data_IF_566538721793
#
_entry.id   IF_566538721793
#
_cell.length_a   1.000
_cell.length_b   1.000
_cell.length_c   1.000
_cell.angle_alpha   90.00
_cell.angle_beta   90.00
_cell.angle_gamma   90.00
#
_symmetry.space_group_name_H-M   'P 1'
#
loop_
_entity.id
_entity.type
_entity.pdbx_description
1 polymer ?
#
# COMPACT_ATOMS: atom_id res chain seq x y z
N UNK A 1 17.70 19.31 -3.78
CA UNK A 1 16.46 18.78 -4.18
C UNK A 1 15.74 19.65 -5.60
N UNK A 2 15.84 18.95 -6.60
CA UNK A 2 14.94 19.80 -7.82
C UNK A 2 13.33 19.89 -7.14
N UNK A 3 13.30 21.43 -6.87
CA UNK A 3 11.84 21.47 -6.44
C UNK A 3 10.97 21.96 -8.57
N UNK A 4 11.10 20.87 -9.13
CA UNK A 4 10.12 21.09 -9.97
C UNK A 4 8.52 21.96 -9.90
N UNK A 5 9.01 23.12 -10.59
CA UNK A 5 7.48 23.69 -10.24
C UNK A 5 6.79 23.05 -12.09
N UNK A 6 5.81 22.15 -11.84
CA UNK A 6 5.07 21.95 -12.59
C UNK A 6 4.68 23.02 -14.40
N UNK A 7 4.90 22.66 -15.17
CA UNK A 7 4.75 23.60 -15.72
C UNK A 7 3.72 24.11 -16.20
N UNK A 8 2.17 23.31 -16.34
CA UNK A 8 0.83 23.85 -16.46
C UNK A 8 0.25 23.34 -14.84
N UNK A 9 -1.12 24.40 -14.03
CA UNK A 9 -1.49 24.96 -13.28
C UNK A 9 -2.98 24.02 -13.22
N UNK A 10 -3.19 23.26 -14.76
CA UNK A 10 -4.65 23.46 -14.67
C UNK A 10 -4.52 21.29 -13.85
N UNK A 11 -5.02 21.16 -12.96
CA UNK A 11 -5.24 19.89 -12.66
C UNK A 11 -4.93 18.29 -13.11
N UNK A 12 -5.41 18.84 -14.15
CA UNK A 12 -5.35 17.43 -15.18
C UNK A 12 -4.06 17.28 -15.44
N UNK A 13 -3.24 18.05 -15.83
CA UNK A 13 -2.03 17.85 -16.51
C UNK A 13 -0.93 17.63 -15.35
N UNK A 14 -1.28 17.98 -14.21
CA UNK A 14 -0.57 18.04 -13.09
C UNK A 14 -0.95 16.39 -12.76
N UNK A 15 -2.00 16.06 -12.93
CA UNK A 15 -2.37 14.63 -12.58
C UNK A 15 -1.48 13.71 -13.23
N UNK A 16 -2.01 13.92 -14.89
CA UNK A 16 -1.36 13.32 -16.22
C UNK A 16 0.03 12.88 -15.69
N UNK A 17 0.93 13.93 -15.27
CA UNK A 17 2.08 14.10 -14.85
C UNK A 17 2.62 13.23 -14.04
N UNK A 18 2.17 13.74 -12.68
CA UNK A 18 2.54 12.45 -11.85
C UNK A 18 1.85 11.09 -12.06
N UNK A 19 0.82 10.87 -12.65
CA UNK A 19 0.66 9.18 -13.22
C UNK A 19 1.95 9.45 -13.74
N UNK A 20 2.48 9.95 -15.09
CA UNK A 20 3.78 8.94 -15.82
C UNK A 20 4.74 8.92 -15.05
N UNK A 21 5.29 9.97 -13.84
CA UNK A 21 6.54 10.04 -13.44
C UNK A 21 6.39 8.67 -12.25
N UNK A 22 5.09 8.68 -11.26
CA UNK A 22 5.16 7.88 -10.50
C UNK A 22 4.28 6.34 -10.72
N UNK A 23 3.69 5.89 -11.97
CA UNK A 23 3.10 4.79 -12.12
C UNK A 23 3.36 4.42 -13.60
N UNK A 24 4.64 5.15 -14.69
CA UNK A 24 4.92 5.06 -15.83
C UNK A 24 3.55 5.25 -16.49
N UNK A 25 2.26 5.97 -16.36
CA UNK A 25 1.46 6.38 -17.05
C UNK A 25 0.39 4.93 -16.95
N UNK A 26 0.15 4.36 -15.75
CA UNK A 26 -0.35 3.24 -15.66
C UNK A 26 -1.67 3.08 -14.50
N UNK A 27 -1.23 4.54 -14.17
CA UNK A 27 -2.95 4.84 -13.16
C UNK A 27 -3.77 5.40 -14.06
N UNK A 28 -4.87 4.44 -13.57
CA UNK A 28 -6.39 4.16 -14.14
C UNK A 28 -7.20 5.25 -14.20
N UNK A 29 -8.04 5.88 -15.08
CA UNK A 29 -8.64 6.95 -15.65
C UNK A 29 -10.02 6.89 -14.33
N UNK A 30 -10.14 6.19 -13.39
CA UNK A 30 -10.81 6.13 -12.26
C UNK A 30 -10.38 6.57 -11.24
N UNK A 31 -8.94 6.25 -10.91
CA UNK A 31 -7.84 6.56 -10.06
C UNK A 31 -8.00 8.16 -10.02
N UNK A 32 -7.49 8.12 -11.48
CA UNK A 32 -7.23 9.81 -11.89
C UNK A 32 -8.30 10.75 -11.48
N UNK A 33 -9.41 10.59 -11.79
CA UNK A 33 -10.97 11.46 -11.18
C UNK A 33 -10.94 11.47 -10.01
N UNK A 34 -10.72 10.55 -9.45
CA UNK A 34 -10.75 10.21 -7.40
C UNK A 34 -9.71 11.64 -7.12
N UNK A 35 -8.17 11.22 -7.90
CA UNK A 35 -7.20 12.24 -7.29
C UNK A 35 -6.99 13.57 -7.54
N UNK A 36 -8.39 13.93 -8.77
CA UNK A 36 -8.16 15.65 -9.62
C UNK A 36 -9.53 15.90 -8.33
N UNK A 37 -10.45 15.00 -8.29
CA UNK A 37 -11.24 15.79 -7.40
C UNK A 37 -10.65 16.18 -5.93
N UNK A 38 -10.14 14.84 -5.27
CA UNK A 38 -9.27 15.06 -4.11
C UNK A 38 -8.48 16.18 -3.97
N UNK A 39 -7.49 16.82 -5.30
CA UNK A 39 -6.67 17.69 -5.36
C UNK A 39 -7.55 19.48 -5.40
N UNK A 40 -8.65 18.98 -6.41
CA UNK A 40 -8.47 20.24 -6.41
C UNK A 40 -10.03 20.84 -5.36
N UNK A 41 -10.18 19.83 -3.83
CA UNK A 41 -11.14 19.77 -3.09
C UNK A 41 -9.85 20.22 -1.99
N UNK A 42 -8.60 20.80 -2.25
CA UNK A 42 -7.45 21.04 -1.15
C UNK A 42 -7.49 22.68 -1.09
N UNK A 43 -7.36 23.64 0.19
CA UNK A 43 -7.32 24.33 0.71
C UNK A 43 -5.79 24.89 -0.62
N UNK A 44 -5.05 24.67 -1.31
CA UNK A 44 -4.04 24.97 -2.17
C UNK A 44 -3.38 24.57 -2.68
N UNK A 45 -2.94 24.59 -4.17
CA UNK A 45 -1.71 23.81 -5.27
C UNK A 45 -0.94 23.32 -4.34
N UNK A 46 -0.05 23.39 -2.89
CA UNK A 46 0.96 22.60 -2.52
C UNK A 46 -0.12 21.44 -1.50
N UNK A 47 -0.72 21.66 -0.86
CA UNK A 47 -1.66 20.79 0.01
C UNK A 47 -2.09 20.11 -1.75
N UNK A 48 -2.57 20.50 -2.19
CA UNK A 48 -3.29 19.21 -2.85
C UNK A 48 -2.11 18.39 -3.85
N UNK A 49 -0.96 18.79 -4.23
CA UNK A 49 0.40 17.76 -4.92
C UNK A 49 0.59 16.85 -3.81
N UNK A 50 0.97 17.11 -2.64
CA UNK A 50 0.87 16.28 -1.55
C UNK A 50 -0.39 15.38 -1.27
N UNK A 51 -1.39 15.26 -1.40
CA UNK A 51 -3.02 14.83 -1.37
C UNK A 51 -2.48 13.79 -2.81
N UNK A 52 -2.24 14.07 -3.66
CA UNK A 52 -2.39 13.40 -5.15
C UNK A 52 -1.42 12.51 -4.81
N UNK A 53 0.02 13.01 -4.19
CA UNK A 53 0.92 12.01 -4.17
C UNK A 53 0.83 11.26 -3.40
N UNK A 54 0.27 11.37 -2.25
CA UNK A 54 -0.05 9.95 -1.25
C UNK A 54 -1.24 9.46 -1.90
N UNK A 55 -1.70 9.79 -2.29
CA UNK A 55 -3.15 8.84 -2.75
C UNK A 55 -2.62 7.68 -4.01
N UNK A 56 -1.57 8.69 -4.55
CA UNK A 56 -0.78 7.43 -5.98
C UNK A 56 0.04 6.57 -5.31
N UNK A 57 0.42 6.80 -4.44
CA UNK A 57 1.70 6.19 -3.03
C UNK A 57 0.01 4.48 -2.66
N UNK A 58 -1.20 5.32 -2.34
CA UNK A 58 -1.76 3.61 -2.40
C UNK A 58 -2.62 3.34 -3.06
N UNK A 59 -2.51 3.91 -4.57
CA UNK A 59 -3.23 2.81 -5.40
C UNK A 59 -2.15 1.59 -5.98
N UNK A 60 -3.07 0.83 -5.99
CA UNK A 60 -2.58 -0.70 -6.47
C UNK A 60 -1.09 -0.85 -8.02
N UNK A 61 -1.77 0.36 -9.00
CA UNK A 61 -0.75 0.89 -9.74
C UNK A 61 0.71 1.31 -9.71
N UNK A 62 0.77 1.80 -8.25
CA UNK A 62 1.88 2.14 -7.91
C UNK A 62 3.14 1.07 -7.38
N UNK A 63 2.18 0.44 -6.46
CA UNK A 63 2.38 -1.09 -5.87
C UNK A 63 2.89 -1.90 -6.72
N UNK A 64 2.51 -2.11 -7.96
CA UNK A 64 3.02 -3.52 -9.05
C UNK A 64 3.76 -2.82 -10.47
N UNK A 65 4.13 -3.42 -10.68
CA UNK A 65 4.73 -2.92 -12.03
C UNK A 65 3.42 -4.03 -13.02
N UNK A 66 2.92 -4.88 -12.78
CA UNK A 66 1.88 -5.52 -13.85
C UNK A 66 0.47 -4.92 -13.75
N UNK A 67 -0.35 -4.95 -14.68
CA UNK A 67 -1.43 -4.57 -15.34
C UNK A 67 -2.41 -5.11 -14.33
N UNK A 68 -3.65 -3.88 -13.45
CA UNK A 68 -4.48 -4.27 -12.35
C UNK A 68 -5.61 -4.40 -13.36
N UNK A 69 -6.40 -5.48 -12.75
CA UNK A 69 -7.88 -5.74 -13.22
C UNK A 69 -8.41 -5.70 -11.78
N UNK A 70 -9.62 -4.56 -11.51
CA UNK A 70 -10.64 -4.13 -10.13
C UNK A 70 -11.32 -5.15 -10.71
N UNK A 71 -11.68 -5.90 -9.69
CA UNK A 71 -12.93 -7.07 -9.77
C UNK A 71 -14.31 -6.53 -9.86
N UNK A 72 -14.26 -5.72 -8.75
CA UNK A 72 -15.89 -4.46 -8.69
C UNK A 72 -16.98 -5.35 -7.67
N UNK A 73 -16.17 -6.71 -7.19
CA UNK A 73 -16.92 -7.13 -6.63
C UNK A 73 -16.15 -7.50 -5.16
N UNK A 74 -17.23 -7.34 -4.18
CA UNK A 74 -17.23 -7.17 -2.31
C UNK A 74 -16.03 -8.16 -2.23
N UNK A 75 -15.14 -8.03 -1.47
CA UNK A 75 -14.37 -9.24 -0.59
C UNK A 75 -15.51 -9.82 0.28
N UNK A 76 -15.08 -11.36 -0.34
CA UNK A 76 -15.86 -12.20 0.65
C UNK A 76 -15.41 -11.99 2.17
N UNK A 77 -16.32 -11.95 3.32
CA UNK A 77 -16.03 -12.02 4.63
C UNK A 77 -15.72 -13.28 4.75
N UNK A 78 -14.59 -13.87 5.73
CA UNK A 78 -14.37 -15.24 6.07
C UNK A 78 -15.01 -15.58 7.04
N UNK A 79 -16.25 -17.01 7.07
CA UNK A 79 -17.06 -18.06 7.74
C UNK A 79 -16.19 -17.51 9.19
N UNK A 80 -16.88 -17.15 10.06
CA UNK A 80 -17.06 -17.12 11.50
C UNK A 80 -16.89 -18.44 11.82
N UNK A 81 -15.27 -19.24 12.22
CA UNK A 81 -14.97 -20.27 12.69
C UNK A 81 -15.52 -20.46 14.06
N UNK A 82 -16.15 -21.28 14.88
CA UNK A 82 -16.10 -22.20 15.98
C UNK A 82 -15.03 -22.18 16.57
N UNK A 83 -14.14 -21.74 17.65
CA UNK A 83 -13.04 -22.43 17.68
C UNK A 83 -13.32 -23.86 18.91
N UNK A 84 -12.13 -24.68 18.52
CA UNK A 84 -12.30 -25.77 19.11
C UNK A 84 -11.55 -25.91 20.25
N UNK A 85 -11.77 -26.59 21.43
CA UNK A 85 -11.24 -26.71 22.49
C UNK A 85 -9.96 -27.50 23.10
N UNK A 86 -9.54 -28.04 21.62
CA UNK A 86 -8.12 -28.62 21.70
C UNK A 86 -7.35 -27.83 21.81
N UNK A 87 -6.49 -28.23 22.39
CA UNK A 87 -4.53 -27.73 21.98
C UNK A 87 -4.81 -26.99 20.87
N UNK A 88 -3.92 -25.63 20.40
CA UNK A 88 -3.58 -25.40 18.71
C UNK A 88 -2.30 -25.89 18.79
N UNK A 89 -2.19 -26.29 17.70
CA UNK A 89 -0.32 -26.03 17.16
C UNK A 89 -0.54 -25.63 16.00
N UNK A 90 0.27 -24.58 15.15
CA UNK A 90 0.58 -24.36 14.13
C UNK A 90 1.65 -23.59 14.14
N UNK A 91 2.24 -24.17 12.87
CA UNK A 91 3.49 -24.10 11.85
C UNK A 91 3.44 -23.06 10.97
N UNK A 92 3.91 -21.94 11.07
CA UNK A 92 3.81 -21.03 10.16
C UNK A 92 5.06 -20.56 8.91
N UNK A 93 5.15 -21.38 7.92
CA UNK A 93 6.16 -21.35 7.02
C UNK A 93 6.15 -20.08 6.28
N UNK A 94 6.97 -19.04 6.23
CA UNK A 94 7.12 -17.94 5.39
C UNK A 94 7.87 -18.02 4.13
N UNK A 95 7.27 -18.08 2.85
CA UNK A 95 8.71 -18.71 2.22
C UNK A 95 8.85 -17.11 1.52
N UNK A 96 9.78 -16.39 1.58
CA UNK A 96 11.15 -15.62 1.19
C UNK A 96 11.21 -15.63 0.28
N UNK A 97 10.50 -16.15 -0.86
CA UNK A 97 11.59 -16.75 -2.68
C UNK A 97 11.93 -15.36 -3.33
N UNK A 98 12.59 -14.73 -3.06
CA UNK A 98 13.12 -13.14 -3.74
C UNK A 98 12.43 -11.67 -3.41
N UNK A 99 11.98 -11.54 -2.70
CA UNK A 99 11.31 -10.16 -2.05
C UNK A 99 11.05 -9.91 -0.66
N UNK A 100 11.86 -10.17 0.29
CA UNK A 100 12.28 -10.06 1.55
C UNK A 100 12.42 -9.00 1.40
N UNK A 101 12.01 -7.62 1.86
CA UNK A 101 12.88 -6.39 2.26
C UNK A 101 12.92 -6.59 3.97
N UNK A 102 14.16 -7.34 4.62
CA UNK A 102 14.81 -7.77 5.63
C UNK A 102 14.84 -6.21 6.55
N UNK A 103 14.50 -4.74 5.78
CA UNK A 103 14.44 -3.65 6.06
C UNK A 103 13.33 -3.44 7.27
N UNK A 104 12.13 -4.24 6.95
CA UNK A 104 10.51 -4.01 7.56
C UNK A 104 10.51 -4.93 8.90
N UNK A 105 11.60 -5.92 8.59
CA UNK A 105 11.37 -6.77 9.47
C UNK A 105 11.43 -6.39 10.72
N UNK A 106 10.21 -5.87 11.64
CA UNK A 106 10.70 -6.04 12.90
C UNK A 106 10.93 -6.83 14.05
N UNK A 107 12.30 -6.92 14.14
CA UNK A 107 12.44 -8.59 15.35
C UNK A 107 11.95 -7.95 16.82
N UNK A 108 10.81 -9.03 17.72
CA UNK A 108 10.15 -8.79 18.51
C UNK A 108 11.12 -8.04 19.44
N UNK A 109 10.43 -7.36 20.00
CA UNK A 109 11.72 -6.50 21.16
C UNK A 109 11.89 -7.43 22.79
N UNK A 110 10.77 -7.78 22.41
CA UNK A 110 10.47 -8.83 23.93
C UNK A 110 10.28 -10.00 23.70
N UNK A 111 10.60 -11.22 24.00
CA UNK A 111 10.26 -12.34 23.74
C UNK A 111 10.85 -12.66 25.17
N UNK A 112 9.89 -12.84 26.76
CA UNK A 112 10.27 -13.70 27.77
C UNK A 112 10.15 -14.42 27.50
N UNK A 113 11.28 -15.62 28.04
CA UNK A 113 11.02 -16.86 28.13
C UNK A 113 10.17 -17.43 28.85
N UNK A 114 8.66 -17.91 28.57
CA UNK A 114 8.40 -18.73 30.00
C UNK A 114 8.77 -19.56 30.79
N UNK A 115 9.06 -19.28 31.90
CA UNK A 115 9.23 -19.78 33.25
C UNK A 115 9.61 -21.40 33.22
N UNK A 116 10.43 -22.10 32.55
CA UNK A 116 10.45 -23.74 32.84
C UNK A 116 10.03 -24.51 31.41
N UNK A 117 10.78 -23.53 29.87
CA UNK A 117 11.24 -24.47 29.13
C UNK A 117 12.81 -23.58 28.56
N UNK A 118 13.75 -24.45 29.52
CA UNK A 118 14.96 -24.56 29.27
C UNK A 118 15.03 -25.34 27.39
N UNK A 119 15.75 -24.51 27.19
CA UNK A 119 16.31 -24.66 25.64
C UNK A 119 16.26 -25.76 24.98
N UNK A 120 15.30 -26.07 24.10
CA UNK A 120 15.72 -27.31 22.34
C UNK A 120 15.36 -26.60 20.93
N UNK A 121 16.35 -25.88 21.09
CA UNK A 121 16.80 -26.20 19.66
C UNK A 121 17.83 -27.10 19.46
#
# INVERSE_FOLDING_TARGET
LIISRFPSTLSTDIIDELATLMTAGRLSERNREIIREAFESAENQEAGLRIAQQLIVTTPEFQTTNPIKFSGEDRELPEKITPSDRPYKAVVFLMFGGGCDSFNMLTPYTCAPEEGKDDLF
#
